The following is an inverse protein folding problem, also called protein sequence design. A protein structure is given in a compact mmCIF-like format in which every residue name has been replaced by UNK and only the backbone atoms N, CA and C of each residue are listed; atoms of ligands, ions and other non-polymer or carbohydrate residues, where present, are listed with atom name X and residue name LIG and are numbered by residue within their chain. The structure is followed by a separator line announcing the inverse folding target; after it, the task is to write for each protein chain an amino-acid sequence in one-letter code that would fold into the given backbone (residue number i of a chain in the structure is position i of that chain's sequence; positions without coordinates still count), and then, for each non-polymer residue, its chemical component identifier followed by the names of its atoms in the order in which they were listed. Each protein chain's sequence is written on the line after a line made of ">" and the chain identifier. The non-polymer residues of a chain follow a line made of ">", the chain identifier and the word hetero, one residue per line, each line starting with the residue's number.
data_IF_506787889921
#
_entry.id   IF_506787889921
#
_cell.length_a   1.000
_cell.length_b   1.000
_cell.length_c   1.000
_cell.angle_alpha   90.00
_cell.angle_beta   90.00
_cell.angle_gamma   90.00
#
_symmetry.space_group_name_H-M   'P 1'
#
loop_
_entity.id
_entity.type
_entity.pdbx_description
1 polymer ?
#
# COMPACT_ATOMS: atom_id res chain seq x y z
N UNK A 1 44.64 -30.57 24.65
CA UNK A 1 43.69 -29.99 24.60
C UNK A 1 44.62 -28.44 23.25
N UNK A 2 43.98 -29.50 21.85
CA UNK A 2 44.38 -28.48 20.94
C UNK A 2 42.87 -28.02 19.95
N UNK A 3 41.97 -28.20 21.03
CA UNK A 3 40.89 -28.01 20.09
C UNK A 3 39.86 -26.87 20.38
N UNK A 4 41.18 -25.55 21.03
CA UNK A 4 40.68 -23.94 21.60
C UNK A 4 41.54 -22.85 20.92
N UNK A 5 42.15 -23.29 20.21
CA UNK A 5 43.14 -22.10 19.21
C UNK A 5 42.76 -21.95 17.59
N UNK A 6 41.60 -22.59 17.17
CA UNK A 6 41.08 -22.88 16.09
C UNK A 6 39.54 -21.71 16.23
N UNK A 7 38.64 -21.76 17.25
CA UNK A 7 37.50 -21.18 17.55
C UNK A 7 38.09 -19.82 17.93
N UNK A 8 39.13 -19.39 18.78
CA UNK A 8 39.49 -18.21 18.96
C UNK A 8 40.03 -17.57 17.75
N UNK A 9 40.75 -17.76 16.98
CA UNK A 9 40.69 -17.00 15.62
C UNK A 9 40.20 -16.72 14.75
N UNK A 10 38.99 -17.69 14.58
CA UNK A 10 37.59 -17.40 14.00
C UNK A 10 36.58 -16.58 14.42
N UNK A 11 36.45 -16.64 15.94
CA UNK A 11 36.10 -14.83 16.20
C UNK A 11 36.63 -13.61 16.18
N UNK A 12 38.57 -14.02 16.18
CA UNK A 12 39.06 -12.28 16.04
C UNK A 12 39.01 -11.83 14.61
N UNK A 13 39.08 -13.18 13.80
CA UNK A 13 38.92 -12.58 12.09
C UNK A 13 37.28 -12.31 11.58
N UNK A 14 36.58 -13.00 12.43
CA UNK A 14 35.06 -12.22 12.25
C UNK A 14 34.80 -10.54 12.60
N UNK A 15 35.54 -10.88 14.06
CA UNK A 15 35.45 -9.35 14.68
C UNK A 15 35.81 -7.93 13.66
N UNK A 16 37.21 -7.93 13.39
CA UNK A 16 37.59 -6.93 12.64
C UNK A 16 37.01 -7.00 11.08
N UNK A 17 36.39 -7.45 10.57
CA UNK A 17 35.28 -8.06 9.44
C UNK A 17 34.25 -7.43 9.49
N UNK A 18 33.34 -7.49 10.80
CA UNK A 18 32.36 -7.15 11.33
C UNK A 18 32.34 -5.38 11.95
N UNK A 19 33.57 -5.01 12.23
CA UNK A 19 33.48 -3.59 12.38
C UNK A 19 33.99 -2.31 11.23
N UNK A 20 34.74 -3.12 10.61
CA UNK A 20 34.87 -2.32 9.06
C UNK A 20 33.80 -1.87 8.58
N UNK A 21 33.17 -3.21 8.59
CA UNK A 21 31.35 -2.96 7.52
C UNK A 21 30.51 -2.45 8.68
N UNK A 22 30.32 -2.29 9.49
CA UNK A 22 29.44 -0.88 10.75
C UNK A 22 30.17 -0.12 10.40
N UNK A 23 31.01 0.26 9.91
CA UNK A 23 31.78 1.28 9.84
C UNK A 23 31.39 2.15 8.63
N UNK A 24 31.28 1.25 7.51
CA UNK A 24 31.14 1.88 6.08
C UNK A 24 29.33 1.57 6.16
N UNK A 25 28.38 0.98 6.52
CA UNK A 25 27.20 1.17 6.70
C UNK A 25 26.70 2.49 6.79
N UNK A 26 25.96 2.98 6.09
CA UNK A 26 25.45 4.63 6.26
C UNK A 26 23.03 4.40 5.99
N UNK A 27 22.74 4.72 7.00
CA UNK A 27 21.29 4.67 7.15
C UNK A 27 20.63 5.52 5.54
N UNK A 28 19.74 4.53 5.04
CA UNK A 28 19.42 4.94 3.15
C UNK A 28 20.27 4.11 2.69
N UNK A 29 21.36 3.31 2.72
CA UNK A 29 22.12 2.50 1.63
C UNK A 29 21.03 1.11 1.14
N UNK A 30 20.88 0.96 0.12
CA UNK A 30 20.34 -0.27 -0.51
C UNK A 30 21.50 -0.70 -0.03
N UNK A 31 21.27 -2.52 -0.28
CA UNK A 31 22.14 -3.67 -0.15
C UNK A 31 21.53 -5.07 -0.47
N UNK A 32 22.09 -5.44 -1.26
CA UNK A 32 21.04 -7.01 -1.46
C UNK A 32 22.09 -8.05 -0.03
N UNK A 33 21.11 -8.92 0.25
CA UNK A 33 21.52 -9.78 1.39
C UNK A 33 20.51 -11.02 1.01
N UNK A 34 20.98 -11.88 1.56
CA UNK A 34 20.28 -13.66 1.70
C UNK A 34 19.60 -13.87 3.26
N UNK A 35 18.63 -13.98 2.52
CA UNK A 35 17.64 -14.63 3.85
C UNK A 35 17.84 -16.20 4.74
N UNK A 36 18.62 -15.26 5.78
CA UNK A 36 19.35 -16.47 6.85
C UNK A 36 18.08 -17.56 7.42
N UNK A 37 17.53 -16.75 8.00
CA UNK A 37 16.00 -17.35 8.85
C UNK A 37 15.32 -16.57 8.80
N UNK A 38 13.93 -17.19 9.02
CA UNK A 38 12.64 -16.40 8.88
C UNK A 38 11.81 -16.54 10.80
N UNK A 39 11.38 -15.87 11.16
CA UNK A 39 10.18 -15.97 12.29
C UNK A 39 9.02 -15.28 12.17
N UNK A 40 8.47 -15.66 12.94
CA UNK A 40 6.97 -15.30 12.83
C UNK A 40 6.44 -13.87 13.08
N UNK A 41 7.66 -13.00 13.40
CA UNK A 41 8.20 -11.55 13.40
C UNK A 41 8.47 -10.62 12.77
N UNK A 42 8.97 -11.41 11.82
CA UNK A 42 10.09 -11.07 10.67
C UNK A 42 11.30 -12.11 10.53
N UNK A 43 12.16 -11.17 9.39
CA UNK A 43 13.13 -11.93 8.50
C UNK A 43 14.52 -11.85 8.72
N UNK A 44 15.53 -12.99 9.23
CA UNK A 44 17.04 -12.22 9.11
C UNK A 44 17.57 -12.39 7.66
N UNK A 45 18.52 -11.24 7.33
CA UNK A 45 19.41 -11.21 6.37
C UNK A 45 20.91 -10.97 6.15
N UNK A 46 21.17 -12.29 5.74
CA UNK A 46 23.05 -11.90 6.09
C UNK A 46 23.15 -10.61 4.91
N UNK A 47 23.97 -9.57 5.11
CA UNK A 47 24.23 -8.54 4.61
C UNK A 47 25.90 -9.14 4.22
N UNK A 48 26.23 -9.84 4.48
CA UNK A 48 27.87 -10.54 3.77
C UNK A 48 28.81 -9.68 5.41
N UNK A 49 28.26 -10.32 6.75
CA UNK A 49 29.37 -9.87 7.72
C UNK A 49 28.39 -9.32 9.00
N UNK A 50 27.04 -8.80 8.48
CA UNK A 50 26.38 -8.71 9.73
C UNK A 50 24.62 -8.99 9.55
N UNK A 51 24.11 -9.29 10.57
CA UNK A 51 23.08 -9.98 10.38
C UNK A 51 21.73 -8.92 10.70
N UNK A 52 21.09 -8.32 9.38
CA UNK A 52 19.92 -7.44 9.40
C UNK A 52 18.32 -8.16 9.87
N UNK A 53 18.05 -7.72 10.67
CA UNK A 53 16.32 -7.75 10.98
C UNK A 53 15.45 -7.20 9.90
N UNK A 54 14.43 -7.89 9.45
CA UNK A 54 13.12 -7.27 8.87
C UNK A 54 11.47 -7.20 9.60
N UNK A 55 10.93 -6.62 9.93
CA UNK A 55 10.39 -6.23 10.62
C UNK A 55 8.93 -7.23 9.73
N UNK A 56 8.00 -8.31 10.49
CA UNK A 56 7.07 -8.61 9.76
C UNK A 56 6.32 -7.15 8.77
N UNK A 57 6.31 -6.21 9.56
CA UNK A 57 5.56 -4.47 9.55
C UNK A 57 6.54 -4.31 7.89
N UNK A 58 7.70 -4.42 7.88
CA UNK A 58 8.52 -3.74 6.46
C UNK A 58 9.01 -5.07 5.26
N UNK A 59 8.44 -6.21 5.65
CA UNK A 59 8.63 -7.22 4.82
C UNK A 59 7.66 -6.72 3.46
N UNK A 60 5.94 -6.65 3.48
CA UNK A 60 5.47 -5.94 2.33
C UNK A 60 4.50 -4.76 2.61
N UNK A 61 4.24 -4.09 2.31
CA UNK A 61 2.95 -3.26 2.01
C UNK A 61 1.83 -3.82 2.46
N UNK A 62 1.52 -4.88 1.86
CA UNK A 62 0.38 -5.79 2.39
C UNK A 62 -0.12 -6.80 3.63
N UNK A 63 -0.94 -6.74 4.34
CA UNK A 63 -1.17 -7.89 5.08
C UNK A 63 -0.72 -9.25 4.47
N UNK A 64 0.24 -9.42 5.58
CA UNK A 64 0.78 -10.83 5.40
C UNK A 64 0.62 -11.67 6.54
N UNK A 65 0.15 -13.06 6.16
CA UNK A 65 -0.30 -13.54 7.79
C UNK A 65 1.13 -14.82 8.09
N UNK A 66 1.53 -14.87 6.99
CA UNK A 66 3.36 -15.80 7.07
C UNK A 66 4.12 -15.20 6.14
N UNK A 67 5.23 -14.46 6.84
CA UNK A 67 6.50 -14.39 5.87
C UNK A 67 7.45 -15.16 4.95
N UNK A 68 7.23 -16.27 4.91
CA UNK A 68 7.40 -17.60 4.66
C UNK A 68 6.71 -17.22 2.93
N UNK A 69 5.31 -16.92 3.22
CA UNK A 69 4.74 -16.44 1.30
C UNK A 69 5.69 -15.51 0.28
N UNK A 70 6.44 -14.14 1.63
CA UNK A 70 7.09 -13.41 0.78
C UNK A 70 8.55 -13.74 0.55
N UNK A 71 9.36 -14.24 1.16
CA UNK A 71 10.58 -14.58 1.47
C UNK A 71 11.11 -15.95 1.70
N UNK A 72 11.87 -16.13 1.08
CA UNK A 72 12.49 -17.78 1.39
C UNK A 72 13.57 -17.72 2.13
N UNK A 73 13.99 -18.80 3.31
CA UNK A 73 15.67 -19.17 3.40
C UNK A 73 16.38 -18.98 2.26
N UNK A 74 17.51 -18.57 2.01
CA UNK A 74 18.15 -18.94 1.27
C UNK A 74 17.94 -17.81 -0.15
N UNK A 75 16.89 -17.03 -0.15
CA UNK A 75 16.56 -15.91 -1.18
C UNK A 75 17.19 -14.86 -1.21
N UNK A 76 17.79 -14.29 -2.18
CA UNK A 76 18.32 -13.05 -2.25
C UNK A 76 17.53 -11.95 -2.47
N UNK A 77 17.41 -11.68 -1.45
CA UNK A 77 16.97 -10.27 -1.35
C UNK A 77 17.21 -8.33 -1.52
N UNK A 78 16.98 -7.63 -1.91
CA UNK A 78 17.41 -6.08 -1.57
C UNK A 78 16.56 -5.53 -0.79
N UNK A 79 17.60 -5.06 0.27
CA UNK A 79 16.75 -4.27 1.49
C UNK A 79 17.48 -2.42 1.54
N UNK A 80 16.82 -1.78 1.98
CA UNK A 80 17.28 -0.95 2.43
C UNK A 80 17.62 -0.63 3.76
N UNK A 81 19.14 0.01 4.39
CA UNK A 81 19.08 -0.09 5.90
C UNK A 81 18.14 1.74 6.40
N UNK A 82 17.60 1.08 7.55
CA UNK A 82 16.56 2.10 7.92
C UNK A 82 17.28 2.38 9.66
N UNK A 83 18.12 1.21 9.66
CA UNK A 83 18.58 1.94 11.05
C UNK A 83 19.40 0.66 11.56
N UNK A 84 20.95 1.65 12.40
CA UNK A 84 22.12 0.99 12.63
C UNK A 84 22.43 1.62 13.64
N UNK A 85 22.36 -0.03 14.71
CA UNK A 85 22.68 -0.11 16.05
C UNK A 85 24.28 -1.17 16.36
N UNK A 86 24.91 0.18 16.59
CA UNK A 86 26.61 -0.13 16.77
C UNK A 86 26.63 -0.77 17.93
N UNK A 87 26.44 -0.61 19.21
CA UNK A 87 25.96 -1.16 20.22
C UNK A 87 25.67 -2.77 20.43
N UNK A 88 24.83 -3.08 19.76
CA UNK A 88 24.19 -3.91 19.80
C UNK A 88 24.66 -5.07 18.54
N UNK A 89 25.43 -4.42 17.28
CA UNK A 89 25.45 -5.07 16.18
C UNK A 89 24.25 -5.39 15.29
N UNK A 90 23.02 -4.74 15.78
CA UNK A 90 21.98 -4.83 14.28
C UNK A 90 21.40 -4.07 14.08
N UNK A 91 21.03 -4.37 12.79
CA UNK A 91 20.66 -3.55 11.44
C UNK A 91 19.19 -4.21 11.39
N UNK A 92 18.44 -2.52 11.70
CA UNK A 92 16.97 -2.83 11.08
C UNK A 92 17.07 -2.67 9.61
N UNK A 93 16.48 -3.91 8.78
CA UNK A 93 16.00 -3.71 7.21
C UNK A 93 14.64 -3.28 7.23
N UNK A 94 14.45 -2.77 5.62
CA UNK A 94 13.32 -2.84 5.33
C UNK A 94 13.16 -3.23 4.04
N UNK A 95 12.15 -4.03 3.41
CA UNK A 95 11.71 -4.34 1.92
C UNK A 95 11.17 -3.69 1.31
N UNK A 96 10.37 -2.65 2.12
CA UNK A 96 9.25 -1.75 1.69
C UNK A 96 10.31 -0.48 1.18
N UNK A 97 10.82 0.02 1.47
CA UNK A 97 12.05 1.35 0.88
C UNK A 97 12.20 1.01 -0.54
N UNK A 98 12.81 -0.17 -1.03
CA UNK A 98 12.61 -0.58 -1.96
C UNK A 98 11.67 -0.43 -3.28
N UNK A 99 10.33 -0.76 -2.47
CA UNK A 99 9.08 -0.99 -3.52
C UNK A 99 8.38 0.77 -3.36
N UNK A 100 7.76 1.10 -4.57
CA UNK A 100 7.33 2.20 -4.31
C UNK A 100 5.75 1.88 -3.83
N UNK A 101 6.17 3.76 -2.59
CA UNK A 101 4.81 3.49 -1.78
C UNK A 101 3.68 3.14 -2.89
N UNK A 102 2.14 2.40 -2.10
CA UNK A 102 1.57 2.31 -3.12
C UNK A 102 0.92 3.67 -3.34
N UNK A 103 0.25 4.70 -1.96
CA UNK A 103 -0.06 6.00 -2.34
C UNK A 103 0.59 6.78 -3.17
N UNK A 104 1.97 7.09 -3.25
CA UNK A 104 2.74 7.42 -4.55
C UNK A 104 2.72 7.16 -6.15
N UNK A 105 2.29 5.64 -6.36
CA UNK A 105 1.91 5.10 -7.35
C UNK A 105 0.26 5.51 -7.75
N UNK A 106 -0.73 5.73 -6.32
CA UNK A 106 -2.31 5.93 -6.61
C UNK A 106 -2.17 7.71 -7.14
N UNK A 107 -1.41 8.10 -6.49
CA UNK A 107 -1.72 9.62 -6.66
C UNK A 107 -0.63 9.97 -8.18
N UNK A 108 0.01 9.13 -8.72
CA UNK A 108 0.35 9.65 -10.19
C UNK A 108 -0.57 9.11 -11.31
N UNK A 109 -1.15 7.62 -10.69
CA UNK A 109 -2.48 6.74 -11.55
C UNK A 109 -3.34 7.49 -11.95
N UNK A 110 -4.45 8.45 -10.51
CA UNK A 110 -5.34 8.50 -10.44
C UNK A 110 -5.12 9.85 -9.91
N UNK A 111 -5.66 10.63 -10.90
CA UNK A 111 -6.47 11.89 -10.91
C UNK A 111 -7.90 12.29 -10.14
N UNK A 112 -7.80 13.30 -9.14
CA UNK A 112 -8.68 13.76 -8.47
C UNK A 112 -9.86 14.21 -9.61
N UNK A 113 -10.86 13.13 -8.76
CA UNK A 113 -12.03 13.20 -10.33
C UNK A 113 -12.69 11.68 -11.02
N UNK A 114 -11.45 11.18 -10.56
CA UNK A 114 -11.54 9.64 -11.17
C UNK A 114 -12.68 8.56 -10.39
N UNK A 115 -13.32 7.93 -11.37
CA UNK A 115 -14.78 7.03 -10.72
C UNK A 115 -13.40 5.63 -10.80
N UNK A 116 -13.77 5.42 -9.40
CA UNK A 116 -12.93 3.87 -9.09
C UNK A 116 -13.48 2.85 -8.07
N UNK A 117 -13.29 1.68 -8.66
CA UNK A 117 -13.99 0.61 -7.93
C UNK A 117 -13.77 0.09 -6.58
N UNK A 118 -14.14 0.28 -5.38
CA UNK A 118 -14.17 -0.15 -4.28
C UNK A 118 -14.70 -1.16 -3.19
N UNK A 119 -14.57 -1.49 -2.47
CA UNK A 119 -14.98 -2.54 -1.64
C UNK A 119 -14.94 -1.71 -0.14
N UNK A 120 -16.04 -1.75 0.68
CA UNK A 120 -16.86 -0.92 2.30
C UNK A 120 -15.98 -2.31 2.43
N UNK A 121 -15.10 -1.67 3.42
CA UNK A 121 -14.31 -2.44 4.96
C UNK A 121 -15.42 -2.39 5.88
N UNK A 122 -15.49 -1.06 6.61
CA UNK A 122 -15.65 -0.51 7.31
C UNK A 122 -16.76 0.29 7.44
N UNK A 123 -17.64 0.84 7.95
CA UNK A 123 -18.94 1.61 8.39
C UNK A 123 -18.96 2.41 9.52
N UNK A 124 -19.31 3.52 9.64
CA UNK A 124 -19.11 4.35 11.62
C UNK A 124 -20.24 5.08 10.64
N UNK A 125 -20.64 5.66 12.08
CA UNK A 125 -21.80 6.86 11.83
C UNK A 125 -21.47 8.25 11.23
N UNK A 126 -20.44 8.33 11.24
CA UNK A 126 -20.04 9.79 10.31
C UNK A 126 -19.46 9.37 9.06
N UNK A 127 -19.51 8.51 8.80
CA UNK A 127 -18.68 8.10 7.40
C UNK A 127 -18.71 6.41 6.99
N UNK A 128 -18.17 6.14 5.76
CA UNK A 128 -18.04 4.52 4.84
C UNK A 128 -16.90 4.83 4.53
N UNK A 129 -15.48 3.32 5.32
CA UNK A 129 -14.65 3.09 4.52
C UNK A 129 -14.69 2.31 3.54
N UNK A 130 -14.11 2.81 2.39
CA UNK A 130 -13.89 1.84 1.31
C UNK A 130 -12.62 1.80 1.03
N UNK A 131 -12.15 0.48 0.64
CA UNK A 131 -10.85 0.09 0.05
C UNK A 131 -10.77 0.14 -1.34
N UNK A 132 -10.02 1.02 -1.80
CA UNK A 132 -10.04 1.40 -3.21
C UNK A 132 -8.89 0.34 -4.13
N UNK A 133 -7.89 0.07 -3.41
CA UNK A 133 -6.99 -0.53 -4.06
C UNK A 133 -6.08 -1.21 -2.71
N UNK A 134 -5.58 -2.34 -2.88
CA UNK A 134 -4.91 -2.76 -1.92
C UNK A 134 -3.83 -1.61 -0.94
N UNK A 135 -4.27 -1.73 -0.05
CA UNK A 135 -3.73 -0.86 1.17
C UNK A 135 -4.00 0.68 1.55
N UNK A 136 -4.95 1.06 0.39
CA UNK A 136 -5.70 2.22 0.41
C UNK A 136 -7.24 2.61 0.89
N UNK A 137 -7.06 3.34 1.88
CA UNK A 137 -8.44 3.38 2.43
C UNK A 137 -8.95 4.64 2.01
N UNK A 138 -9.97 4.83 1.48
CA UNK A 138 -10.85 6.27 1.22
C UNK A 138 -12.21 6.08 2.17
N UNK A 139 -12.31 7.30 2.57
CA UNK A 139 -13.51 7.96 3.37
C UNK A 139 -14.15 8.43 2.68
N UNK A 140 -15.74 7.90 2.68
CA UNK A 140 -16.81 8.78 2.14
C UNK A 140 -17.63 9.65 3.42
N UNK A 141 -17.92 10.82 3.34
CA UNK A 141 -18.68 10.96 4.28
C UNK A 141 -20.21 10.75 4.12
N UNK A 142 -21.34 10.64 5.43
CA UNK A 142 -22.28 10.60 5.01
C UNK A 142 -23.16 11.47 4.43
N UNK A 143 -22.55 13.13 4.12
CA UNK A 143 -22.99 13.41 3.41
C UNK A 143 -23.31 13.55 2.10
N UNK A 144 -21.79 12.66 1.58
CA UNK A 144 -21.84 11.94 0.03
C UNK A 144 -21.79 10.54 -0.05
N UNK A 145 -23.04 10.05 0.59
CA UNK A 145 -23.66 8.86 0.58
C UNK A 145 -24.55 9.32 -0.31
N UNK A 146 -25.76 10.09 0.19
CA UNK A 146 -26.70 10.43 -1.38
C UNK A 146 -27.17 12.29 -0.95
N UNK A 147 -28.25 12.16 -1.68
CA UNK A 147 -29.00 13.13 -1.88
C UNK A 147 -30.18 13.84 -0.59
N UNK A 148 -30.67 12.27 -0.13
CA UNK A 148 -31.19 12.34 1.36
C UNK A 148 -30.89 12.31 2.57
N UNK A 149 -31.27 12.70 3.43
CA UNK A 149 -30.82 12.97 4.93
C UNK A 149 -30.96 10.98 5.07
N UNK A 150 -29.52 10.39 4.92
CA UNK A 150 -29.44 9.13 5.38
C UNK A 150 -29.18 9.09 7.21
N UNK A 151 -29.98 8.64 8.28
CA UNK A 151 -29.13 8.43 9.23
C UNK A 151 -28.71 6.73 10.03
N UNK A 152 -28.77 6.19 8.88
CA UNK A 152 -28.20 4.91 8.96
C UNK A 152 -27.13 4.65 7.64
N UNK A 153 -25.76 5.25 7.23
CA UNK A 153 -25.03 4.41 5.82
C UNK A 153 -24.95 2.82 5.80
N UNK A 154 -25.82 2.04 6.90
CA UNK A 154 -25.72 0.75 6.46
C UNK A 154 -26.63 0.55 6.12
N UNK A 155 -27.95 1.43 6.03
CA UNK A 155 -28.89 0.94 5.17
C UNK A 155 -28.79 1.07 3.39
N UNK A 156 -28.05 2.39 3.12
CA UNK A 156 -26.97 2.62 1.92
C UNK A 156 -26.48 1.31 1.03
N UNK A 157 -25.13 1.01 2.14
CA UNK A 157 -24.42 0.23 1.49
C UNK A 157 -23.92 -0.95 3.05
N UNK A 158 -23.57 -2.34 2.05
CA UNK A 158 -22.95 -3.20 3.10
C UNK A 158 -21.43 -3.14 3.20
N UNK A 159 -21.39 -3.66 4.47
CA UNK A 159 -20.05 -4.01 4.65
C UNK A 159 -19.72 -5.21 3.44
N UNK A 160 -18.25 -5.42 3.27
CA UNK A 160 -18.10 -5.80 1.87
C UNK A 160 -18.62 -5.60 0.44
N UNK A 161 -19.59 -4.64 0.40
CA UNK A 161 -20.09 -4.63 -1.00
C UNK A 161 -19.05 -3.94 -1.90
N UNK A 162 -18.84 -3.96 -3.07
CA UNK A 162 -18.57 -3.47 -3.96
C UNK A 162 -19.20 -2.27 -4.95
N UNK A 163 -18.70 -0.98 -4.42
CA UNK A 163 -19.27 0.09 -4.81
C UNK A 163 -18.42 0.99 -5.78
N UNK A 164 -18.79 1.72 -6.99
CA UNK A 164 -18.15 2.93 -7.71
C UNK A 164 -18.22 4.35 -6.94
N UNK A 165 -17.24 4.92 -6.81
CA UNK A 165 -16.96 5.88 -5.60
C UNK A 165 -15.91 6.88 -7.00
N UNK A 166 -16.01 8.39 -6.56
CA UNK A 166 -15.21 9.24 -7.11
C UNK A 166 -14.51 9.66 -6.18
N UNK A 167 -13.17 9.64 -6.44
CA UNK A 167 -11.50 10.48 -5.66
C UNK A 167 -12.44 11.81 -5.97
N UNK A 168 -12.65 12.49 -4.18
CA UNK A 168 -12.62 14.17 -4.74
C UNK A 168 -11.00 15.06 -4.14
N UNK A 169 -10.43 14.10 -2.93
CA UNK A 169 -9.33 14.64 -2.45
C UNK A 169 -8.43 13.67 -2.11
N UNK A 170 -7.07 13.43 -2.23
CA UNK A 170 -6.13 12.70 -1.83
C UNK A 170 -4.99 13.37 -0.88
N UNK A 171 -5.56 13.05 0.40
CA UNK A 171 -4.26 13.29 1.53
C UNK A 171 -3.08 12.59 1.47
N UNK A 172 -2.06 13.06 0.91
CA UNK A 172 -0.52 11.79 0.98
C UNK A 172 0.21 12.15 2.10
N UNK A 173 -0.44 13.33 3.58
CA UNK A 173 0.10 13.34 4.31
C UNK A 173 -0.34 12.52 5.46
N UNK A 174 -1.43 12.43 5.65
CA UNK A 174 -2.63 11.73 6.11
C UNK A 174 -2.60 9.97 6.04
N UNK A 175 -2.53 9.70 4.67
CA UNK A 175 -2.77 8.66 3.88
C UNK A 175 -4.11 8.39 4.25
N UNK A 176 -4.93 9.58 3.58
CA UNK A 176 -6.63 9.68 3.53
C UNK A 176 -7.03 10.27 2.15
N UNK A 177 -8.21 9.22 1.59
CA UNK A 177 -8.40 10.03 0.32
C UNK A 177 -10.02 10.22 0.67
N UNK A 178 -10.35 11.50 0.81
CA UNK A 178 -11.89 11.60 0.20
C UNK A 178 -12.58 11.22 -0.47
N UNK A 179 -13.33 10.13 -0.57
CA UNK A 179 -14.51 9.70 -1.72
C UNK A 179 -16.15 9.81 -1.97
N UNK A 180 -16.36 10.18 -2.72
CA UNK A 180 -18.14 10.58 -3.16
C UNK A 180 -18.81 9.70 -3.36
N UNK A 181 -20.05 9.03 -3.14
CA UNK A 181 -20.87 8.47 -4.09
C UNK A 181 -21.39 8.90 -4.49
N UNK A 182 -22.11 9.74 -4.57
CA UNK A 182 -22.62 11.19 -5.02
C UNK A 182 -22.78 11.63 -6.62
N UNK A 183 -21.39 11.98 -5.95
CA UNK A 183 -21.07 12.48 -7.93
C UNK A 183 -20.29 11.34 -8.66
N UNK A 184 -20.32 9.87 -8.22
CA UNK A 184 -20.31 9.02 -9.55
C UNK A 184 -21.69 8.72 -10.06
N UNK A 185 -22.99 8.76 -9.77
CA UNK A 185 -24.10 9.10 -9.86
C UNK A 185 -24.27 10.57 -10.87
N UNK A 186 -23.94 11.33 -10.36
CA UNK A 186 -23.88 12.52 -10.97
C UNK A 186 -23.54 12.25 -12.85
N UNK A 187 -22.32 11.56 -12.97
CA UNK A 187 -21.79 11.48 -13.98
C UNK A 187 -22.73 10.70 -14.93
N UNK A 188 -23.62 10.08 -14.42
CA UNK A 188 -24.91 9.20 -14.84
C UNK A 188 -26.48 9.85 -14.40
N UNK A 189 -26.38 11.13 -14.74
CA UNK A 189 -28.12 11.55 -14.62
C UNK A 189 -28.87 11.00 -15.46
N UNK A 190 -29.62 10.03 -15.54
CA UNK A 190 -30.69 9.76 -15.99
C UNK A 190 -31.93 10.52 -16.76
N UNK A 191 -32.03 11.95 -16.25
CA UNK A 191 -32.91 12.74 -16.32
C UNK A 191 -32.34 14.40 -16.59
N UNK A 192 -30.83 14.88 -17.00
CA UNK A 192 -30.31 15.44 -17.31
C UNK A 192 -30.85 15.29 -19.13
N UNK A 193 -31.40 16.29 -19.80
CA UNK A 193 -32.24 16.71 -20.89
C UNK A 193 -30.87 16.81 -21.78
N UNK A 194 -29.56 16.73 -21.05
CA UNK A 194 -28.08 17.83 -21.72
C UNK A 194 -27.29 16.21 -22.39
N UNK A 195 -28.24 15.02 -23.00
CA UNK A 195 -27.26 14.02 -23.52
C UNK A 195 -27.31 14.56 -25.11
N UNK A 196 -25.91 14.52 -25.16
CA UNK A 196 -25.31 14.86 -26.51
C UNK A 196 -24.97 13.93 -26.93
N UNK A 197 -25.97 13.08 -28.04
CA UNK A 197 -25.12 12.18 -28.73
C UNK A 197 -24.12 12.04 -29.64
N UNK A 198 -23.86 13.12 -30.13
CA UNK A 198 -22.79 13.86 -30.99
C UNK A 198 -21.72 12.98 -30.63
N UNK A 199 -21.55 13.54 -28.97
CA UNK A 199 -19.86 13.16 -28.53
C UNK A 199 -19.65 11.47 -28.27
N UNK A 200 -20.51 11.03 -28.40
CA UNK A 200 -20.52 9.86 -28.43
C UNK A 200 -20.62 8.57 -29.77
N UNK A 201 -20.59 9.36 -30.58
CA UNK A 201 -20.57 8.87 -32.32
C UNK A 201 -21.69 7.94 -32.46
N UNK A 202 -22.64 8.07 -31.61
CA UNK A 202 -24.48 7.05 -32.64
C UNK A 202 -24.87 7.72 -33.46
N UNK A 203 -25.25 7.04 -34.69
CA UNK A 203 -26.37 7.42 -35.99
C UNK A 203 -27.61 8.29 -35.50
N UNK A 204 -27.89 10.09 -35.31
CA UNK A 204 -28.95 10.32 -34.77
C UNK A 204 -30.15 10.21 -36.09
N UNK A 205 -30.79 9.16 -35.43
CA UNK A 205 -32.34 8.93 -35.72
C UNK A 205 -33.14 10.11 -34.92
N UNK A 206 -33.59 10.80 -35.58
CA UNK A 206 -34.41 12.06 -35.09
C UNK A 206 -35.72 11.90 -35.51
N UNK A 207 -37.32 11.63 -35.45
CA UNK A 207 -38.35 12.22 -35.64
C UNK A 207 -38.85 13.12 -36.59
N UNK A 208 -40.08 13.62 -37.29
CA UNK A 208 -40.10 14.94 -37.79
C UNK A 208 -40.81 16.09 -37.10
N UNK A 209 -40.28 15.32 -36.18
CA UNK A 209 -40.86 16.83 -34.69
C UNK A 209 -40.14 16.74 -34.01
N UNK A 210 -38.67 16.46 -33.95
CA UNK A 210 -37.47 16.92 -33.28
C UNK A 210 -37.39 16.18 -32.45
N UNK A 211 -38.01 15.21 -31.96
CA UNK A 211 -37.61 14.06 -30.21
C UNK A 211 -36.98 12.79 -31.32
N UNK A 212 -36.06 12.79 -29.69
CA UNK A 212 -35.06 11.14 -29.83
C UNK A 212 -36.35 10.08 -29.91
N UNK A 213 -35.67 9.29 -30.47
CA UNK A 213 -36.49 8.04 -30.43
C UNK A 213 -35.93 6.69 -29.50
#
# INVERSE_FOLDING_TARGET
>A
NVVLSRRQYLEETQSEVRETFLSQLKKGQIREGVVSSIVNFGAFVDLGGVDGLIHVSELSWKHIDHPSEVVKVGDKVTVEVLDVDLDRERISLSLKATQEDPWQRFARTHVPGQIVKGKVTKIVQFGVFISVEDGIEGLVHISELANRHVENPETVVKPGEEVFVKVIDVDLDRRRISLSLKQANDSVDPASEDFDPALYGMPAEYDEQGNYK
#
